data_IF_878662037328
#
_entry.id   IF_878662037328
#
_cell.length_a   1.000
_cell.length_b   1.000
_cell.length_c   1.000
_cell.angle_alpha   90.00
_cell.angle_beta   90.00
_cell.angle_gamma   90.00
#
_symmetry.space_group_name_H-M   'P 1'
#
loop_
_entity.id
_entity.type
_entity.pdbx_description
1 polymer ?
#
# COMPACT_ATOMS: atom_id res chain seq x y z
N UNK A 1 71.04 16.54 56.93
CA UNK A 1 69.41 15.54 57.90
C UNK A 1 68.57 15.09 57.18
N UNK A 2 68.43 13.66 56.34
CA UNK A 2 67.67 12.73 57.68
C UNK A 2 66.16 13.27 58.11
N UNK A 3 65.39 12.78 57.83
CA UNK A 3 64.68 11.43 57.35
C UNK A 3 63.40 11.52 57.30
N UNK A 4 62.75 10.09 56.83
CA UNK A 4 61.30 9.81 57.14
C UNK A 4 60.24 10.51 56.19
N UNK A 5 58.98 9.70 55.63
CA UNK A 5 58.73 8.54 55.66
C UNK A 5 57.82 7.94 54.53
N UNK A 6 57.54 7.12 53.57
CA UNK A 6 56.60 6.40 53.46
C UNK A 6 55.05 6.39 53.51
N UNK A 7 54.73 6.59 52.32
CA UNK A 7 53.26 5.60 51.59
C UNK A 7 53.43 5.59 50.56
N UNK A 8 53.73 4.40 50.08
CA UNK A 8 53.20 2.76 50.15
C UNK A 8 51.70 3.28 48.66
N UNK A 9 52.06 2.35 48.12
CA UNK A 9 51.10 1.01 46.89
C UNK A 9 50.19 1.97 46.34
N UNK A 10 50.28 1.90 44.86
CA UNK A 10 49.30 1.39 44.27
C UNK A 10 49.81 1.93 43.01
N UNK A 11 50.65 1.42 41.89
CA UNK A 11 51.04 2.03 40.64
C UNK A 11 51.14 0.29 39.51
N UNK A 12 51.03 -0.92 40.30
CA UNK A 12 50.96 -2.55 39.53
C UNK A 12 50.06 -3.07 40.15
N UNK A 13 49.18 -2.88 38.90
CA UNK A 13 48.33 -3.98 38.06
C UNK A 13 47.17 -3.34 37.16
N UNK A 14 47.54 -2.72 35.75
CA UNK A 14 46.62 -2.79 34.58
C UNK A 14 47.70 -3.41 33.52
N UNK A 15 47.97 -4.32 33.04
CA UNK A 15 48.57 -4.78 32.18
C UNK A 15 47.86 -6.53 32.15
N UNK A 16 47.02 -6.65 32.05
CA UNK A 16 46.25 -7.83 31.01
C UNK A 16 44.80 -7.82 31.20
N UNK A 17 44.15 -7.31 30.08
CA UNK A 17 43.15 -8.45 29.92
C UNK A 17 42.05 -7.05 28.65
N UNK A 18 43.30 -7.14 27.19
CA UNK A 18 42.44 -7.38 25.99
C UNK A 18 42.45 -8.32 25.68
N UNK A 19 41.26 -8.95 26.19
CA UNK A 19 40.48 -10.52 25.78
C UNK A 19 39.69 -9.81 24.61
N UNK A 20 40.32 -10.01 23.27
CA UNK A 20 39.51 -9.66 21.78
C UNK A 20 38.45 -11.13 21.63
N UNK A 21 37.32 -10.60 22.51
CA UNK A 21 36.31 -11.82 22.25
C UNK A 21 35.77 -11.30 20.67
N UNK A 22 36.66 -11.74 19.48
CA UNK A 22 36.49 -11.40 18.39
C UNK A 22 34.60 -13.03 18.30
N UNK A 23 34.13 -11.39 18.53
CA UNK A 23 32.16 -12.30 18.76
C UNK A 23 32.53 -12.50 16.93
N UNK A 24 32.33 -14.08 16.96
CA UNK A 24 31.74 -14.75 15.31
C UNK A 24 30.12 -13.47 15.20
N UNK A 25 30.42 -12.54 14.95
CA UNK A 25 29.76 -11.97 13.69
C UNK A 25 29.08 -13.07 12.97
N UNK A 26 27.95 -13.54 12.97
CA UNK A 26 26.95 -14.14 12.35
C UNK A 26 26.90 -12.89 11.18
N UNK A 27 26.86 -13.51 9.55
CA UNK A 27 26.44 -12.52 8.59
C UNK A 27 25.37 -11.72 8.91
N UNK A 28 25.69 -10.11 8.90
CA UNK A 28 24.74 -9.27 9.51
C UNK A 28 23.31 -9.47 8.34
N UNK A 29 22.03 -9.40 9.05
CA UNK A 29 20.58 -9.59 8.53
C UNK A 29 20.86 -8.63 7.09
N UNK A 30 20.57 -9.39 5.81
CA UNK A 30 20.56 -8.68 4.61
C UNK A 30 19.72 -7.95 4.57
N UNK A 31 19.88 -6.37 4.12
CA UNK A 31 19.25 -5.24 4.62
C UNK A 31 18.05 -5.72 3.25
N UNK A 32 16.48 -6.27 3.19
CA UNK A 32 15.40 -5.87 2.33
C UNK A 32 15.62 -5.11 1.41
N UNK A 33 15.12 -5.83 0.26
CA UNK A 33 15.49 -5.13 -0.80
C UNK A 33 14.51 -3.50 -0.90
N UNK A 34 14.82 -2.25 -1.49
CA UNK A 34 13.91 -1.44 -1.83
C UNK A 34 12.36 -2.27 -2.21
N UNK A 35 12.30 -2.95 -3.18
CA UNK A 35 11.08 -3.59 -3.40
C UNK A 35 10.25 -4.70 -2.10
N UNK A 36 11.08 -5.29 -1.61
CA UNK A 36 10.43 -6.19 -0.53
C UNK A 36 10.17 -4.85 0.24
N UNK A 37 11.10 -4.05 0.74
CA UNK A 37 10.10 -2.86 1.68
C UNK A 37 9.04 -2.24 1.44
N UNK A 38 9.27 -2.05 0.54
CA UNK A 38 7.58 -1.30 -0.33
C UNK A 38 6.76 -2.19 0.09
N UNK A 39 6.41 -3.28 -0.52
CA UNK A 39 5.68 -4.50 -0.60
C UNK A 39 5.50 -4.65 0.69
N UNK A 40 5.91 -4.48 2.18
CA UNK A 40 6.22 -4.43 3.97
C UNK A 40 5.29 -3.58 3.47
N UNK A 41 5.18 -2.09 3.07
CA UNK A 41 4.87 -0.86 3.47
C UNK A 41 3.23 -0.56 3.26
N UNK A 42 3.47 -1.47 2.19
CA UNK A 42 1.59 -1.29 1.62
C UNK A 42 1.17 -2.40 2.48
N UNK A 43 1.71 -3.48 3.16
CA UNK A 43 1.04 -4.36 3.78
C UNK A 43 0.62 -3.92 5.19
N UNK A 44 1.55 -3.16 5.62
CA UNK A 44 0.94 -1.81 7.03
C UNK A 44 0.64 -0.53 6.61
N UNK A 45 -0.25 -0.59 5.03
CA UNK A 45 -0.67 0.59 5.24
C UNK A 45 -0.35 1.48 4.63
N UNK A 46 0.83 1.54 4.34
CA UNK A 46 2.19 2.63 4.67
C UNK A 46 2.29 3.20 2.85
N UNK A 47 0.96 3.66 2.22
CA UNK A 47 0.80 3.77 1.07
C UNK A 47 1.94 4.76 0.37
N UNK A 48 1.83 5.96 1.24
CA UNK A 48 2.86 6.99 0.63
C UNK A 48 4.51 6.83 0.87
N UNK A 49 5.15 6.00 1.49
CA UNK A 49 6.28 5.47 2.03
C UNK A 49 6.16 4.85 1.29
N UNK A 50 5.39 3.91 0.66
CA UNK A 50 5.99 2.53 -0.37
C UNK A 50 5.44 3.85 -2.17
N UNK A 51 5.07 5.04 -2.23
CA UNK A 51 4.97 5.46 -3.25
C UNK A 51 6.40 6.43 -3.43
N UNK A 52 6.49 6.96 -2.02
CA UNK A 52 8.37 7.43 -2.01
C UNK A 52 8.96 6.33 -2.66
N UNK A 53 9.91 4.86 -1.79
CA UNK A 53 10.58 4.20 -2.76
C UNK A 53 9.96 3.68 -3.91
N UNK A 54 9.09 3.41 -4.17
CA UNK A 54 8.95 3.45 -5.36
C UNK A 54 9.44 4.76 -6.57
N UNK A 55 9.20 5.78 -6.31
CA UNK A 55 9.42 6.93 -7.45
C UNK A 55 11.21 6.96 -7.30
N UNK A 56 11.98 6.87 -6.10
CA UNK A 56 13.48 6.80 -5.84
C UNK A 56 13.39 5.61 -6.99
N UNK A 57 13.11 4.61 -6.71
CA UNK A 57 13.63 3.10 -7.63
C UNK A 57 13.36 3.57 -9.16
N UNK A 58 12.25 4.52 -9.52
CA UNK A 58 12.09 5.03 -11.02
C UNK A 58 13.44 6.34 -11.58
N UNK A 59 13.80 6.62 -10.54
CA UNK A 59 14.76 7.56 -10.54
C UNK A 59 15.76 7.12 -10.63
N UNK A 60 15.98 6.26 -9.55
CA UNK A 60 17.34 5.49 -9.92
C UNK A 60 17.56 4.51 -11.38
N UNK A 61 16.68 3.97 -11.38
CA UNK A 61 16.98 2.85 -12.83
C UNK A 61 17.63 3.41 -14.12
N UNK A 62 18.73 2.94 -13.81
CA UNK A 62 20.04 3.19 -14.67
C UNK A 62 20.11 1.82 -15.72
N UNK A 63 19.09 0.74 -15.58
CA UNK A 63 19.42 -0.25 -16.37
C UNK A 63 18.31 -0.85 -16.60
N UNK A 64 17.76 -1.21 -17.90
CA UNK A 64 16.04 -2.03 -18.38
C UNK A 64 15.90 -2.92 -17.45
N UNK A 65 16.35 -3.45 -16.37
CA UNK A 65 16.29 -4.68 -15.54
C UNK A 65 15.41 -3.78 -14.14
N UNK A 66 15.93 -2.47 -14.00
CA UNK A 66 15.41 -1.84 -12.75
C UNK A 66 14.87 -1.34 -13.14
N UNK A 67 14.73 -0.35 -14.61
CA UNK A 67 13.38 0.08 -14.72
C UNK A 67 12.24 -1.08 -14.78
N UNK A 68 12.36 -1.89 -15.09
CA UNK A 68 11.41 -3.06 -15.12
C UNK A 68 10.69 -3.25 -13.28
N UNK A 69 11.54 -3.64 -12.73
CA UNK A 69 11.56 -3.49 -11.52
C UNK A 69 10.14 -2.30 -10.56
N UNK A 70 11.20 -1.17 -11.18
CA UNK A 70 10.68 0.19 -11.04
C UNK A 70 9.37 0.34 -11.27
N UNK A 71 9.08 0.19 -12.86
CA UNK A 71 7.56 0.08 -13.16
C UNK A 71 6.77 -0.64 -12.57
N UNK A 72 6.95 -1.98 -12.42
CA UNK A 72 6.53 -2.91 -11.34
C UNK A 72 6.26 -2.56 -10.00
N UNK A 73 6.94 -1.97 -9.47
CA UNK A 73 6.45 -1.07 -7.77
C UNK A 73 5.71 -0.12 -7.86
N UNK A 74 5.75 0.65 -8.74
CA UNK A 74 4.52 2.05 -9.15
C UNK A 74 3.29 1.52 -9.80
N UNK A 75 3.33 0.36 -10.61
CA UNK A 75 1.73 -0.15 -11.40
C UNK A 75 1.13 -0.51 -9.94
N UNK A 76 1.88 -1.41 -8.92
CA UNK A 76 1.22 -1.80 -7.37
C UNK A 76 1.09 -0.61 -6.72
N UNK A 77 1.94 0.32 -6.20
CA UNK A 77 1.48 1.44 -5.43
C UNK A 77 0.61 2.44 -6.10
N UNK A 78 0.35 2.91 -7.32
CA UNK A 78 -0.43 3.95 -7.77
C UNK A 78 -1.72 2.81 -8.17
N UNK A 79 -2.14 1.52 -8.03
CA UNK A 79 -3.26 0.99 -8.28
C UNK A 79 -3.75 0.81 -6.67
N UNK A 80 -3.10 0.63 -6.01
CA UNK A 80 -3.01 1.64 -3.82
C UNK A 80 -3.58 2.47 -3.81
N UNK A 81 -2.80 3.40 -4.32
CA UNK A 81 -3.47 4.71 -4.28
C UNK A 81 -4.91 4.89 -5.08
N UNK A 82 -5.60 3.67 -5.87
CA UNK A 82 -6.53 4.33 -6.48
C UNK A 82 -6.59 4.92 -7.78
N UNK A 83 -5.19 4.86 -8.17
CA UNK A 83 -4.71 5.81 -9.65
C UNK A 83 -5.25 4.75 -10.67
N UNK A 84 -5.44 4.15 -11.27
CA UNK A 84 -5.56 3.57 -12.21
C UNK A 84 -5.34 3.82 -13.48
N UNK A 85 -5.56 5.14 -13.56
CA UNK A 85 -4.61 5.72 -15.25
C UNK A 85 -3.36 5.62 -15.18
N UNK A 86 -2.41 5.95 -14.02
CA UNK A 86 -1.22 5.52 -14.17
C UNK A 86 -0.57 3.98 -13.37
N UNK A 87 -1.64 3.60 -12.46
CA UNK A 87 -1.52 1.69 -12.65
C UNK A 87 -1.39 1.23 -13.63
N UNK A 88 -2.56 1.10 -14.73
CA UNK A 88 -2.21 0.73 -16.13
C UNK A 88 -1.10 1.60 -17.07
N UNK A 89 -0.67 2.59 -17.05
CA UNK A 89 0.37 2.83 -17.54
C UNK A 89 1.77 2.04 -17.25
N UNK A 90 1.78 2.13 -16.15
CA UNK A 90 2.83 1.09 -14.75
C UNK A 90 3.09 -0.33 -15.55
N UNK A 91 1.61 -0.98 -15.95
CA UNK A 91 1.64 -1.77 -15.91
C UNK A 91 1.83 -2.41 -17.05
N UNK A 92 1.24 -1.58 -18.22
CA UNK A 92 1.75 -1.63 -19.43
C UNK A 92 3.23 -1.96 -19.89
N UNK A 93 3.95 -0.95 -19.57
CA UNK A 93 5.30 -0.81 -19.23
C UNK A 93 5.65 -2.18 -18.68
N UNK A 94 5.29 -3.26 -18.05
CA UNK A 94 5.78 -3.64 -17.43
C UNK A 94 5.45 -5.31 -18.36
N UNK A 95 4.16 -5.40 -18.71
CA UNK A 95 4.03 -6.11 -19.85
C UNK A 95 4.88 -5.94 -20.93
N UNK A 96 4.85 -5.08 -21.66
CA UNK A 96 5.58 -4.66 -22.83
C UNK A 96 6.88 -4.92 -22.87
N UNK A 97 7.54 -4.92 -21.68
CA UNK A 97 9.61 -5.00 -21.61
C UNK A 97 9.36 -6.34 -20.81
N UNK A 98 9.14 -6.99 -20.12
CA UNK A 98 9.33 -8.09 -19.53
C UNK A 98 9.44 -9.22 -20.55
N UNK A 99 10.69 -10.51 -20.07
CA UNK A 99 10.77 -11.19 -21.11
C UNK A 99 10.08 -12.64 -20.64
N UNK A 100 8.97 -12.58 -19.36
CA UNK A 100 8.91 -13.38 -18.91
C UNK A 100 7.58 -13.95 -19.69
N UNK A 101 7.43 -15.64 -20.32
CA UNK A 101 6.11 -15.47 -20.87
C UNK A 101 4.98 -15.59 -20.21
N UNK A 102 4.76 -15.86 -18.83
CA UNK A 102 3.26 -15.33 -17.78
C UNK A 102 3.59 -14.30 -17.28
N UNK A 103 3.86 -13.37 -18.08
CA UNK A 103 4.15 -11.46 -17.56
C UNK A 103 2.17 -11.49 -17.34
N UNK A 104 1.55 -11.45 -18.24
CA UNK A 104 -0.28 -11.49 -18.13
C UNK A 104 -0.66 -12.01 -17.14
N UNK A 105 -0.34 -13.06 -16.32
CA UNK A 105 -1.04 -14.39 -15.36
C UNK A 105 -0.55 -13.90 -14.43
N UNK A 106 0.35 -12.67 -13.60
CA UNK A 106 -0.08 -12.45 -12.02
C UNK A 106 -0.82 -11.04 -11.71
N UNK A 107 -0.36 -10.45 -10.92
CA UNK A 107 -1.14 -9.34 -10.22
C UNK A 107 -1.01 -8.41 -11.31
N UNK A 108 0.57 -8.06 -11.95
CA UNK A 108 0.12 -6.96 -12.78
C UNK A 108 -0.61 -7.01 -14.20
N UNK A 109 -0.81 -8.36 -14.97
CA UNK A 109 -1.99 -8.51 -15.26
C UNK A 109 -3.32 -7.99 -15.01
N UNK A 110 -3.46 -8.75 -13.77
CA UNK A 110 -4.77 -8.37 -12.83
C UNK A 110 -4.66 -6.39 -13.03
N UNK A 111 -4.08 -5.44 -12.49
CA UNK A 111 -4.13 -4.44 -12.33
C UNK A 111 -3.93 -3.79 -13.81
N UNK A 112 -3.42 -4.04 -14.93
CA UNK A 112 -3.88 -3.62 -16.50
C UNK A 112 -5.12 -4.08 -16.57
N UNK A 113 -5.87 -5.04 -16.26
CA UNK A 113 -7.30 -5.35 -16.89
C UNK A 113 -7.71 -4.65 -16.10
N UNK A 114 -8.17 -4.14 -14.68
CA UNK A 114 -8.64 -3.76 -14.17
C UNK A 114 -8.93 -2.29 -14.46
N UNK A 115 -7.77 -2.03 -14.22
CA UNK A 115 -7.62 -0.47 -14.57
C UNK A 115 -8.23 0.21 -16.23
N UNK A 116 -7.98 -0.72 -16.94
CA UNK A 116 -8.78 -0.82 -18.81
C UNK A 116 -10.37 -0.85 -18.39
N UNK A 117 -10.93 -1.69 -17.61
CA UNK A 117 -12.03 -1.95 -17.20
C UNK A 117 -12.84 -1.40 -16.34
N UNK A 118 -12.15 -0.30 -16.00
CA UNK A 118 -12.85 0.23 -14.22
C UNK A 118 -14.04 1.15 -15.03
N UNK A 119 -15.04 1.36 -14.24
CA UNK A 119 -15.88 2.47 -15.08
C UNK A 119 -15.57 3.76 -14.89
N UNK A 120 -16.33 4.94 -15.78
CA UNK A 120 -16.21 5.84 -16.01
C UNK A 120 -16.67 6.46 -14.69
N UNK A 121 -15.58 6.86 -14.06
CA UNK A 121 -15.84 7.35 -12.94
C UNK A 121 -16.25 9.02 -12.46
N UNK A 122 -17.24 9.58 -11.92
CA UNK A 122 -17.49 10.89 -11.10
C UNK A 122 -17.42 10.98 -9.61
N UNK A 123 -16.44 11.76 -9.20
CA UNK A 123 -16.16 12.49 -8.17
C UNK A 123 -16.82 13.05 -7.42
N UNK A 124 -16.89 12.70 -6.18
CA UNK A 124 -17.71 13.50 -4.78
C UNK A 124 -16.68 13.73 -3.66
N UNK A 125 -15.99 15.36 -3.37
CA UNK A 125 -15.41 14.76 -2.50
C UNK A 125 -15.53 15.28 -1.26
N UNK A 126 -14.64 15.03 -0.06
CA UNK A 126 -14.73 15.93 1.45
C UNK A 126 -13.24 15.70 1.68
N UNK A 127 -13.18 16.20 3.23
CA UNK A 127 -11.95 16.78 3.39
C UNK A 127 -10.83 15.41 3.55
N UNK A 128 -10.99 14.22 4.16
CA UNK A 128 -10.82 12.71 4.15
C UNK A 128 -11.20 11.43 2.98
N UNK A 129 -12.18 11.65 2.35
CA UNK A 129 -12.75 10.72 1.36
C UNK A 129 -12.75 11.22 0.15
N UNK A 130 -12.81 10.62 -0.91
CA UNK A 130 -13.09 10.55 -2.53
C UNK A 130 -14.15 9.54 -2.55
N UNK A 131 -15.46 9.92 -2.90
CA UNK A 131 -16.38 9.20 -2.96
C UNK A 131 -16.46 9.03 -4.67
N UNK A 132 -16.48 7.76 -5.39
CA UNK A 132 -15.97 7.22 -7.04
C UNK A 132 -18.07 6.71 -7.13
N UNK A 133 -18.53 7.47 -8.28
CA UNK A 133 -19.90 6.75 -8.62
C UNK A 133 -20.05 6.31 -10.23
N UNK A 134 -20.11 5.67 -10.83
CA UNK A 134 -20.00 5.66 -12.20
C UNK A 134 -21.65 6.06 -12.89
N UNK A 135 -22.48 5.32 -11.70
CA UNK A 135 -23.91 5.59 -12.31
C UNK A 135 -25.05 6.80 -11.64
N UNK A 136 -25.67 7.37 -12.40
CA UNK A 136 -26.11 8.77 -12.40
C UNK A 136 -26.82 8.89 -11.05
N UNK A 137 -27.93 7.58 -10.33
CA UNK A 137 -28.08 7.45 -9.85
C UNK A 137 -27.49 6.81 -8.01
N UNK A 138 -26.65 6.87 -8.13
CA UNK A 138 -25.75 6.77 -7.03
C UNK A 138 -25.61 8.10 -6.69
N UNK A 139 -25.83 9.03 -7.14
CA UNK A 139 -25.21 10.38 -6.91
C UNK A 139 -25.79 10.77 -5.53
N UNK A 140 -26.93 10.57 -5.02
CA UNK A 140 -27.74 10.25 -3.75
C UNK A 140 -26.98 9.70 -2.73
N UNK A 141 -26.38 8.77 -2.87
CA UNK A 141 -25.57 7.57 -1.87
C UNK A 141 -24.60 8.22 -2.17
N UNK A 142 -23.49 8.66 -2.95
CA UNK A 142 -22.31 9.69 -3.05
C UNK A 142 -22.62 10.79 -2.32
N UNK A 143 -23.32 11.51 -2.27
CA UNK A 143 -23.47 12.95 -1.39
C UNK A 143 -23.86 12.73 -0.35
N UNK A 144 -24.88 11.72 0.39
CA UNK A 144 -24.95 11.78 1.53
C UNK A 144 -24.00 11.10 2.07
N UNK A 145 -23.27 9.98 1.69
CA UNK A 145 -21.60 9.49 2.20
C UNK A 145 -21.09 10.46 2.58
N UNK A 146 -20.86 11.36 1.68
CA UNK A 146 -19.72 12.63 2.21
C UNK A 146 -20.28 12.94 3.38
N UNK A 147 -21.15 13.30 4.45
CA UNK A 147 -21.15 14.50 5.54
C UNK A 147 -21.46 13.25 6.59
N UNK A 148 -21.89 11.56 6.06
CA UNK A 148 -21.69 10.39 6.92
C UNK A 148 -20.52 10.20 7.65
N UNK A 149 -19.55 10.14 6.10
CA UNK A 149 -18.64 9.37 6.41
C UNK A 149 -16.87 10.15 7.15
N UNK A 150 -17.42 11.40 6.89
CA UNK A 150 -16.61 12.49 8.33
C UNK A 150 -17.25 12.09 9.81
N UNK A 151 -18.53 12.27 10.06
CA UNK A 151 -19.09 12.15 10.87
C UNK A 151 -18.29 11.03 11.65
N UNK A 152 -18.56 9.70 11.23
CA UNK A 152 -18.01 8.41 11.19
C UNK A 152 -16.53 8.48 11.35
N UNK A 153 -15.61 9.30 10.43
CA UNK A 153 -14.28 8.85 10.94
C UNK A 153 -14.12 9.53 12.00
N UNK A 154 -14.88 10.74 12.70
CA UNK A 154 -14.59 11.63 13.72
C UNK A 154 -14.61 10.69 15.20
N UNK A 155 -15.78 9.93 14.89
CA UNK A 155 -15.98 9.51 16.00
C UNK A 155 -15.49 7.78 16.43
N UNK A 156 -15.02 7.29 15.45
CA UNK A 156 -14.16 6.34 15.03
C UNK A 156 -13.13 6.35 15.51
N UNK A 157 -11.82 7.44 14.93
CA UNK A 157 -10.49 7.80 15.66
C UNK A 157 -10.75 8.54 16.79
N UNK A 158 -11.88 8.77 17.26
CA UNK A 158 -11.86 9.59 19.24
C UNK A 158 -11.61 7.60 19.86
N UNK A 159 -12.41 6.69 18.98
CA UNK A 159 -12.46 5.73 19.87
C UNK A 159 -11.10 4.83 19.44
N UNK A 160 -10.40 5.21 18.78
CA UNK A 160 -9.16 4.36 18.09
C UNK A 160 -7.98 5.34 18.32
N UNK A 161 -8.21 6.63 18.88
CA UNK A 161 -6.98 7.59 19.33
C UNK A 161 -5.99 7.58 18.07
N UNK A 162 -6.75 7.16 16.48
CA UNK A 162 -5.58 7.25 15.69
C UNK A 162 -6.92 7.55 14.23
N UNK A 163 -6.54 8.01 13.18
CA UNK A 163 -7.19 8.67 12.33
C UNK A 163 -5.83 8.35 10.90
N UNK A 164 -6.70 7.65 10.11
CA UNK A 164 -6.16 7.76 8.59
C UNK A 164 -5.46 8.81 8.08
N UNK A 165 -4.40 8.69 7.51
CA UNK A 165 -3.44 10.11 7.44
C UNK A 165 -3.81 10.40 6.13
N UNK A 166 -4.27 9.65 5.27
CA UNK A 166 -4.55 9.83 3.50
C UNK A 166 -6.26 9.28 3.01
N UNK A 167 -6.44 10.47 2.47
CA UNK A 167 -8.10 10.45 1.78
C UNK A 167 -7.99 9.04 2.11
N UNK A 168 -9.72 8.66 2.34
CA UNK A 168 -10.03 6.86 1.66
C UNK A 168 -10.98 7.43 0.83
N UNK A 169 -10.35 6.60 -0.35
CA UNK A 169 -11.15 5.73 -1.28
C UNK A 169 -12.30 5.05 -1.08
N UNK A 170 -13.41 5.34 -1.68
CA UNK A 170 -14.60 4.84 -2.11
C UNK A 170 -15.15 4.70 -3.29
N UNK A 171 -15.33 3.63 -3.55
CA UNK A 171 -15.90 3.06 -5.39
C UNK A 171 -17.09 2.55 -5.30
N UNK A 172 -18.34 2.90 -5.95
CA UNK A 172 -19.59 2.46 -5.75
C UNK A 172 -20.06 2.23 -7.55
N UNK A 173 -19.22 0.65 -7.37
CA UNK A 173 -19.92 0.07 -8.98
C UNK A 173 -21.21 -0.15 -9.39
N UNK A 174 -21.73 0.50 -10.47
CA UNK A 174 -22.74 0.25 -11.19
C UNK A 174 -22.98 -1.10 -11.64
N UNK A 175 -22.28 -2.45 -11.42
CA UNK A 175 -22.94 -3.72 -11.62
C UNK A 175 -22.11 -4.42 -11.45
N UNK A 176 -22.41 -5.99 -11.19
CA UNK A 176 -21.83 -7.10 -10.63
C UNK A 176 -20.39 -7.40 -11.31
N UNK A 177 -20.21 -7.03 -12.55
CA UNK A 177 -19.19 -7.07 -13.52
C UNK A 177 -18.00 -6.79 -13.31
N UNK A 178 -17.69 -5.54 -13.07
CA UNK A 178 -17.02 -4.71 -12.71
C UNK A 178 -16.75 -4.65 -11.00
N UNK A 179 -17.69 -4.62 -9.98
CA UNK A 179 -17.40 -4.94 -9.05
C UNK A 179 -16.38 -6.50 -8.49
N UNK A 180 -17.16 -7.64 -9.39
CA UNK A 180 -16.15 -8.77 -9.04
C UNK A 180 -14.80 -9.03 -9.82
N UNK A 181 -14.90 -8.02 -11.38
CA UNK A 181 -13.61 -7.98 -11.62
C UNK A 181 -12.69 -7.03 -10.65
N UNK A 182 -12.92 -5.72 -10.06
CA UNK A 182 -12.15 -4.74 -9.04
C UNK A 182 -11.82 -5.57 -7.83
N UNK A 183 -12.65 -5.91 -7.35
CA UNK A 183 -12.81 -6.55 -6.05
C UNK A 183 -11.97 -8.41 -5.68
N UNK A 184 -11.39 -8.74 -7.30
CA UNK A 184 -11.42 -9.96 -6.85
C UNK A 184 -12.21 -11.38 -6.23
N UNK A 185 -13.40 -10.74 -5.65
CA UNK A 185 -14.74 -11.60 -5.91
C UNK A 185 -15.03 -12.20 -6.44
N UNK A 186 -15.30 -13.64 -6.54
CA UNK A 186 -16.26 -14.51 -7.27
C UNK A 186 -17.80 -13.38 -7.20
N UNK A 187 -18.44 -14.09 -8.37
CA UNK A 187 -20.00 -13.30 -8.88
C UNK A 187 -20.66 -14.44 -7.46
N UNK A 188 -20.81 -15.83 -7.80
CA UNK A 188 -21.31 -16.83 -6.90
C UNK A 188 -21.21 -16.14 -5.29
N UNK A 189 -19.90 -15.61 -4.65
CA UNK A 189 -20.03 -15.17 -3.73
C UNK A 189 -20.81 -13.95 -3.14
N UNK A 190 -21.59 -12.47 -3.92
CA UNK A 190 -21.52 -12.10 -4.01
C UNK A 190 -23.38 -11.83 -4.19
N UNK A 191 -23.67 -13.04 -4.75
CA UNK A 191 -25.33 -13.52 -5.13
C UNK A 191 -25.62 -14.33 -3.61
N UNK A 192 -24.65 -15.43 -3.49
CA UNK A 192 -25.00 -16.05 -2.24
C UNK A 192 -25.01 -15.82 -0.97
N UNK A 193 -23.90 -14.63 -0.57
CA UNK A 193 -23.73 -14.21 0.58
C UNK A 193 -24.55 -12.61 0.72
N UNK A 194 -25.08 -12.34 -0.38
CA UNK A 194 -24.88 -10.37 -0.26
C UNK A 194 -24.08 -9.74 0.33
N UNK A 195 -23.15 -10.27 0.08
CA UNK A 195 -21.70 -9.05 0.15
C UNK A 195 -22.34 -8.35 -0.92
N UNK A 196 -22.60 -6.59 -0.01
CA UNK A 196 -22.55 -5.46 -1.01
C UNK A 196 -21.17 -4.89 -1.02
N UNK A 197 -20.42 -4.92 -0.40
CA UNK A 197 -19.18 -4.28 -0.34
C UNK A 197 -18.32 -4.61 0.47
N UNK A 198 -16.25 -4.35 0.03
CA UNK A 198 -15.00 -5.30 0.90
C UNK A 198 -14.15 -3.85 0.98
N UNK A 199 -13.32 -3.99 2.04
CA UNK A 199 -12.24 -3.54 2.16
C UNK A 199 -11.20 -4.01 1.39
N UNK A 200 -10.50 -3.51 0.04
CA UNK A 200 -9.69 -3.70 -0.61
C UNK A 200 -8.70 -3.16 -1.06
N UNK A 201 -7.11 -3.40 -1.15
CA UNK A 201 -6.40 -2.45 -1.82
C UNK A 201 -6.48 -1.15 -1.42
N UNK A 202 -6.70 -0.89 -0.14
CA UNK A 202 -6.46 0.32 0.27
C UNK A 202 -7.72 1.56 -0.44
N UNK A 203 -8.87 0.62 -0.24
CA UNK A 203 -10.12 1.04 -0.57
C UNK A 203 -11.48 0.39 -0.05
N UNK A 204 -12.90 1.10 -0.11
CA UNK A 204 -13.97 0.62 0.13
C UNK A 204 -14.27 0.55 -0.92
N UNK A 205 -14.66 -0.97 -1.52
CA UNK A 205 -15.36 -1.01 -2.68
C UNK A 205 -17.04 -1.41 -2.20
N UNK A 206 -17.94 -0.62 -3.43
CA UNK A 206 -19.28 -1.19 -2.95
C UNK A 206 -20.35 -1.52 -4.08
N UNK A 207 -21.12 -2.64 -4.22
CA UNK A 207 -21.85 -2.71 -5.01
C UNK A 207 -22.95 -1.48 -5.06
N UNK A 208 -23.47 -0.79 -6.08
CA UNK A 208 -24.73 0.23 -6.34
C UNK A 208 -25.87 -0.57 -5.35
N UNK A 209 -26.21 0.07 -4.58
CA UNK A 209 -27.57 -0.81 -3.88
C UNK A 209 -28.78 -0.84 -4.75
N UNK A 210 -29.05 -0.01 -5.77
CA UNK A 210 -29.85 -0.24 -7.01
C UNK A 210 -29.88 -1.55 -7.59
N UNK A 211 -28.68 -1.94 -7.13
CA UNK A 211 -28.68 -3.52 -7.78
C UNK A 211 -29.62 -4.52 -6.79
N UNK A 212 -29.73 -4.37 -5.49
CA UNK A 212 -30.58 -5.03 -4.16
C UNK A 212 -31.74 -5.12 -4.34
N UNK A 213 -32.66 -5.94 -3.78
CA UNK A 213 -33.86 -6.17 -3.73
C UNK A 213 -34.66 -5.11 -3.50
N UNK A 214 -34.17 -4.34 -3.03
CA UNK A 214 -35.11 -2.87 -2.36
C UNK A 214 -34.93 -1.93 -2.50
N UNK A 215 -33.41 -2.01 -3.63
CA UNK A 215 -33.13 -0.34 -4.34
C UNK A 215 -32.60 0.06 -3.54
#
# INVERSE_FOLDING_TARGET
MKLRSIFITALALLLSAAVHTAALAGPAPEQPSLLQSAEDDIKKWKIDEASQKANDLLRAADTEDKKLEAWYLNAIVEFYKGNYEKAGEYAGMVLENSKDEDKGQGFIGFIAHASKNRPDWKEVDSDNFIIRYAHPKDLVVAELGRDILEKSRYEIGLDLETYPDDPVIIEIYPDLESFTLASTLPPENVETTGVVGICKFNRIMILSPRLLPKG
#
